data_IF_633267367445
#
_entry.id   IF_633267367445
#
_cell.length_a   1.000
_cell.length_b   1.000
_cell.length_c   1.000
_cell.angle_alpha   90.00
_cell.angle_beta   90.00
_cell.angle_gamma   90.00
#
_symmetry.space_group_name_H-M   'P 1'
#
loop_
_entity.id
_entity.type
_entity.pdbx_description
1 polymer ?
#
# COMPACT_ATOMS: atom_id res chain seq x y z
N UNK A 1 37.97 -19.95 -16.60
CA UNK A 1 37.96 -19.02 -17.96
C UNK A 1 36.88 -17.74 -17.25
N UNK A 2 37.42 -16.66 -17.20
CA UNK A 2 36.49 -15.44 -16.90
C UNK A 2 35.88 -14.97 -17.83
N UNK A 3 34.26 -14.56 -17.81
CA UNK A 3 33.50 -14.14 -18.71
C UNK A 3 33.89 -13.26 -19.22
N UNK A 4 34.07 -12.45 -20.30
CA UNK A 4 34.95 -10.86 -21.23
C UNK A 4 33.68 -10.74 -21.49
N UNK A 5 33.01 -9.58 -20.63
CA UNK A 5 31.95 -9.08 -20.93
C UNK A 5 32.27 -7.99 -22.01
N UNK A 6 31.26 -7.98 -23.09
CA UNK A 6 31.23 -6.98 -24.02
C UNK A 6 30.58 -5.78 -23.65
N UNK A 7 30.88 -4.32 -23.53
CA UNK A 7 30.40 -3.56 -23.29
C UNK A 7 29.40 -3.04 -24.49
N UNK A 8 28.06 -2.81 -24.71
CA UNK A 8 27.15 -2.44 -25.27
C UNK A 8 27.35 -1.70 -26.24
N UNK A 9 27.97 -0.72 -26.11
CA UNK A 9 29.02 0.35 -27.19
C UNK A 9 29.86 -0.81 -28.21
N UNK A 10 30.39 -1.67 -27.79
CA UNK A 10 31.15 -2.48 -29.11
C UNK A 10 30.39 -3.63 -29.48
N UNK A 11 29.01 -4.15 -29.53
CA UNK A 11 28.50 -4.90 -30.32
C UNK A 11 27.76 -4.20 -31.57
N UNK A 12 27.78 -5.36 -32.64
CA UNK A 12 27.00 -4.54 -34.15
C UNK A 12 25.82 -3.98 -34.16
N UNK A 13 25.66 -2.88 -35.10
CA UNK A 13 24.31 -1.90 -35.30
C UNK A 13 22.83 -2.92 -34.85
N UNK A 14 22.80 -3.99 -35.25
CA UNK A 14 21.62 -4.67 -35.17
C UNK A 14 21.07 -4.95 -33.54
N UNK A 15 22.34 -5.70 -32.67
CA UNK A 15 22.38 -5.87 -31.69
C UNK A 15 21.98 -4.82 -30.74
N UNK A 16 22.68 -3.46 -31.08
CA UNK A 16 22.53 -2.39 -29.78
C UNK A 16 20.84 -1.80 -30.58
N UNK A 17 20.49 -1.84 -31.33
CA UNK A 17 19.52 -1.93 -31.70
C UNK A 17 18.13 -2.54 -31.33
N UNK A 18 18.29 -3.91 -31.34
CA UNK A 18 17.71 -4.83 -30.47
C UNK A 18 17.64 -4.82 -28.67
N UNK A 19 18.89 -4.62 -28.07
CA UNK A 19 18.82 -3.88 -26.99
C UNK A 19 18.63 -2.62 -26.26
N UNK A 20 18.36 -1.39 -27.28
CA UNK A 20 17.90 -0.51 -26.66
C UNK A 20 16.31 -0.81 -26.81
N UNK A 21 15.42 -0.78 -28.31
CA UNK A 21 14.18 -1.20 -28.35
C UNK A 21 13.70 -1.70 -26.99
N UNK A 22 14.26 -2.76 -26.96
CA UNK A 22 13.69 -3.75 -25.54
C UNK A 22 13.68 -3.35 -24.15
N UNK A 23 14.89 -2.23 -24.27
CA UNK A 23 15.15 -1.72 -22.44
C UNK A 23 14.23 -0.64 -22.72
N UNK A 24 13.87 0.41 -23.93
CA UNK A 24 12.65 1.56 -24.07
C UNK A 24 11.33 0.72 -24.02
N UNK A 25 10.89 -0.33 -24.70
CA UNK A 25 9.60 -0.74 -24.28
C UNK A 25 9.41 -1.42 -22.87
N UNK A 26 10.32 -2.01 -22.62
CA UNK A 26 10.08 -2.00 -21.21
C UNK A 26 10.06 -1.54 -20.08
N UNK A 27 11.02 -0.13 -20.31
CA UNK A 27 10.84 1.40 -19.55
C UNK A 27 9.65 1.73 -19.75
N UNK A 28 8.89 1.63 -21.00
CA UNK A 28 7.31 2.21 -20.91
C UNK A 28 6.41 1.34 -20.03
N UNK A 29 6.68 0.28 -20.17
CA UNK A 29 6.07 -0.94 -19.18
C UNK A 29 6.00 -0.56 -17.67
N UNK A 30 7.00 -0.25 -17.70
CA UNK A 30 7.14 -0.18 -15.68
C UNK A 30 6.80 1.64 -15.40
N UNK A 31 6.85 2.50 -16.57
CA UNK A 31 6.52 3.49 -16.35
C UNK A 31 4.10 3.60 -16.02
N UNK A 32 4.02 2.97 -17.24
CA UNK A 32 2.67 2.66 -16.98
C UNK A 32 2.36 1.80 -15.55
N UNK A 33 2.91 0.55 -15.31
CA UNK A 33 2.62 0.05 -13.94
C UNK A 33 3.28 1.20 -12.89
N UNK A 34 4.08 1.55 -12.62
CA UNK A 34 3.76 2.45 -11.63
C UNK A 34 2.77 3.85 -11.91
N UNK A 35 2.37 4.26 -12.86
CA UNK A 35 1.11 5.23 -13.19
C UNK A 35 -0.33 4.43 -12.62
N UNK A 36 0.00 2.90 -13.07
CA UNK A 36 -1.50 2.71 -12.20
C UNK A 36 -1.47 2.04 -11.08
N UNK A 37 -0.26 1.69 -10.40
CA UNK A 37 0.22 1.72 -9.09
C UNK A 37 -0.57 3.60 -8.50
N UNK A 38 0.02 3.99 -8.53
CA UNK A 38 -0.14 5.39 -8.05
C UNK A 38 -1.94 5.90 -8.57
N UNK A 39 -2.67 5.87 -9.60
CA UNK A 39 -3.90 6.01 -9.72
C UNK A 39 -4.74 4.83 -9.12
N UNK A 40 -4.34 4.09 -8.27
CA UNK A 40 -5.54 2.48 -7.94
C UNK A 40 -4.83 2.49 -6.37
N UNK A 41 -3.97 3.24 -5.74
CA UNK A 41 -3.09 3.31 -4.92
C UNK A 41 -2.89 4.45 -3.94
N UNK A 42 -2.60 5.54 -4.76
CA UNK A 42 -1.53 6.40 -4.27
C UNK A 42 -2.60 7.21 -3.46
N UNK A 43 -3.98 7.13 -3.39
CA UNK A 43 -4.59 7.81 -2.39
C UNK A 43 -5.36 7.24 -1.09
N UNK A 44 -4.63 5.81 -1.21
CA UNK A 44 -4.88 4.93 -0.05
C UNK A 44 -5.10 5.01 1.31
N UNK A 45 -3.74 6.18 1.85
CA UNK A 45 -3.51 6.92 2.74
C UNK A 45 -4.58 8.22 2.77
N UNK A 46 -5.31 8.47 2.33
CA UNK A 46 -5.84 9.96 1.87
C UNK A 46 -4.75 11.31 1.52
N UNK A 47 -3.24 11.04 1.18
CA UNK A 47 -2.08 11.73 0.62
C UNK A 47 -2.38 11.43 -0.84
N UNK A 48 -1.79 12.33 -1.49
CA UNK A 48 -1.49 12.87 -2.76
C UNK A 48 -0.10 11.76 -2.96
N UNK A 49 -0.10 10.67 -3.18
CA UNK A 49 1.50 10.23 -3.45
C UNK A 49 1.45 9.14 -3.64
N UNK A 50 2.49 8.03 -3.45
CA UNK A 50 2.52 6.59 -3.12
C UNK A 50 3.85 6.85 -2.12
N UNK A 51 3.03 6.11 -0.90
CA UNK A 51 4.26 5.60 0.61
C UNK A 51 4.28 4.55 0.47
N UNK A 52 5.11 4.06 1.45
CA UNK A 52 5.25 2.77 1.60
C UNK A 52 4.30 1.96 2.47
N UNK A 53 3.31 2.76 3.49
CA UNK A 53 2.25 2.91 3.78
C UNK A 53 1.37 1.99 2.77
N UNK A 54 0.74 2.49 1.74
CA UNK A 54 -0.14 2.56 0.86
C UNK A 54 0.14 0.93 0.05
N UNK A 55 1.38 0.69 -0.38
CA UNK A 55 2.10 -0.68 -0.78
C UNK A 55 1.81 -2.13 0.37
N UNK A 56 2.08 -1.67 1.46
CA UNK A 56 2.19 -2.38 2.70
C UNK A 56 0.73 -2.64 2.76
N UNK A 57 -0.07 -1.76 2.70
CA UNK A 57 -1.54 -1.63 2.95
C UNK A 57 -2.30 -2.61 1.48
N UNK A 58 -1.96 -2.35 0.10
CA UNK A 58 -2.30 -3.19 -0.70
C UNK A 58 -1.44 -4.81 -1.25
N UNK A 59 -0.33 -5.01 -0.42
CA UNK A 59 0.36 -6.21 -0.89
C UNK A 59 0.50 -6.91 0.52
N UNK A 60 0.37 -6.84 1.51
CA UNK A 60 0.47 -7.15 2.65
C UNK A 60 -0.46 -7.96 3.31
N UNK A 61 -0.97 -8.68 2.41
CA UNK A 61 -1.81 -9.61 2.19
C UNK A 61 -2.79 -10.06 3.86
N UNK A 62 -3.95 -10.76 3.33
CA UNK A 62 -4.95 -10.81 4.18
C UNK A 62 -5.02 -11.38 5.56
N UNK A 63 -5.05 -10.12 6.83
CA UNK A 63 -5.04 -10.57 7.96
C UNK A 63 -6.21 -10.29 8.17
N UNK A 64 -7.60 -10.68 7.55
CA UNK A 64 -9.23 -10.70 8.46
C UNK A 64 -9.07 -11.74 9.65
N UNK A 65 -8.00 -11.47 10.59
CA UNK A 65 -7.55 -12.52 11.68
C UNK A 65 -8.80 -11.63 13.07
N UNK A 66 -9.00 -10.33 13.04
CA UNK A 66 -9.79 -10.20 14.05
C UNK A 66 -11.36 -9.80 13.69
N UNK A 67 -12.64 -9.59 14.76
CA UNK A 67 -13.82 -9.92 14.13
C UNK A 67 -13.74 -7.67 14.09
N UNK A 68 -13.36 -7.20 15.10
CA UNK A 68 -13.37 -5.97 14.57
C UNK A 68 -13.27 -5.45 13.28
N UNK A 69 -11.74 -5.54 12.36
CA UNK A 69 -11.09 -5.31 11.42
C UNK A 69 -12.25 -5.87 10.19
N UNK A 70 -12.68 -7.43 9.77
CA UNK A 70 -13.49 -7.47 9.24
C UNK A 70 -15.00 -6.74 9.45
N UNK A 71 -15.56 -6.78 10.39
CA UNK A 71 -16.76 -5.48 10.58
C UNK A 71 -16.55 -3.85 10.50
N UNK A 72 -15.64 -3.92 10.45
CA UNK A 72 -14.75 -2.02 9.85
C UNK A 72 -14.26 -1.80 8.42
N UNK A 73 -14.31 -3.76 7.60
CA UNK A 73 -14.07 -3.80 6.19
C UNK A 73 -15.01 -3.94 5.58
N UNK A 74 -16.23 -4.64 6.23
CA UNK A 74 -17.72 -5.03 6.06
C UNK A 74 -19.04 -4.15 6.43
N UNK A 75 -19.76 -4.92 7.25
CA UNK A 75 -21.28 -4.60 7.66
C UNK A 75 -20.84 -3.22 8.44
N UNK A 76 -19.87 -2.81 8.82
CA UNK A 76 -19.70 -1.41 9.78
C UNK A 76 -18.67 -0.24 9.16
N UNK A 77 -18.34 -0.66 7.45
CA UNK A 77 -17.54 0.47 6.43
C UNK A 77 -18.32 1.51 7.03
N UNK A 78 -19.37 1.73 6.80
CA UNK A 78 -19.74 3.17 6.34
C UNK A 78 -20.12 3.89 7.54
N UNK A 79 -19.76 3.25 8.56
CA UNK A 79 -20.21 4.06 10.41
C UNK A 79 -18.62 4.70 10.42
N UNK A 80 -17.75 4.50 9.91
CA UNK A 80 -16.12 5.92 10.38
C UNK A 80 -16.14 5.64 8.76
N UNK A 81 -15.05 7.27 8.86
CA UNK A 81 -14.34 7.83 7.86
C UNK A 81 -13.29 6.93 7.50
N UNK A 82 -12.82 6.37 6.12
CA UNK A 82 -11.57 5.53 6.03
C UNK A 82 -9.96 5.39 6.98
N UNK A 83 -10.09 7.21 7.61
CA UNK A 83 -8.56 7.20 7.99
C UNK A 83 -8.85 6.88 9.43
N UNK A 84 -10.41 6.95 9.88
CA UNK A 84 -10.68 6.48 11.47
C UNK A 84 -10.54 4.91 11.39
N UNK A 85 -11.19 4.58 10.53
CA UNK A 85 -11.21 2.76 10.37
C UNK A 85 -9.34 2.53 10.29
N UNK A 86 -8.66 3.15 9.26
CA UNK A 86 -7.26 2.59 9.10
C UNK A 86 -6.80 3.07 10.70
N UNK A 87 -6.77 3.86 10.99
CA UNK A 87 -6.24 3.94 12.20
C UNK A 87 -6.44 2.89 13.74
N UNK A 88 -7.52 2.48 13.91
CA UNK A 88 -8.16 1.22 14.34
C UNK A 88 -7.47 -0.29 13.81
N UNK A 89 -7.44 -0.19 13.21
CA UNK A 89 -6.65 -1.06 12.32
C UNK A 89 -5.24 -1.33 12.32
N UNK A 90 -4.65 -0.64 12.06
CA UNK A 90 -3.44 -0.23 12.47
C UNK A 90 -3.26 -0.44 13.87
N UNK A 91 -3.48 0.23 15.10
CA UNK A 91 -3.72 -0.39 16.43
C UNK A 91 -3.66 -1.45 17.00
N UNK A 92 -4.29 -2.39 16.34
CA UNK A 92 -5.19 -3.83 16.21
C UNK A 92 -3.88 -4.41 15.66
N UNK A 93 -3.30 -4.19 14.79
CA UNK A 93 -1.97 -5.08 14.20
C UNK A 93 -0.82 -4.38 14.80
N UNK A 94 -0.84 -3.67 15.32
CA UNK A 94 0.14 -3.45 16.15
C UNK A 94 0.48 -4.28 17.58
N UNK A 95 -0.80 -4.70 17.80
CA UNK A 95 -0.93 -5.95 18.99
C UNK A 95 -1.81 -4.94 20.48
N UNK A 96 -2.48 -4.03 20.17
CA UNK A 96 -3.71 -3.55 20.71
C UNK A 96 -3.37 -3.20 22.43
N UNK A 97 -2.04 -2.15 22.26
CA UNK A 97 -1.66 -1.90 23.17
C UNK A 97 -2.32 -0.64 24.08
N UNK A 98 -2.90 -1.08 25.23
CA UNK A 98 -3.74 0.10 25.75
C UNK A 98 -3.15 1.54 25.93
N UNK A 99 -1.45 1.49 26.55
CA UNK A 99 -1.37 3.08 26.24
C UNK A 99 -1.45 3.73 24.96
N UNK A 100 -1.12 2.94 23.84
CA UNK A 100 -1.63 3.89 22.18
C UNK A 100 -3.12 3.60 22.24
N UNK A 101 -3.60 3.15 22.35
CA UNK A 101 -4.81 3.43 22.64
C UNK A 101 -5.92 4.69 23.07
N UNK A 102 -4.88 5.27 24.30
CA UNK A 102 -5.50 6.60 24.18
C UNK A 102 -4.30 7.56 23.60
N UNK A 103 -3.25 7.44 23.13
CA UNK A 103 -2.20 8.43 23.25
C UNK A 103 -2.38 8.43 21.40
N UNK A 104 -2.58 7.55 20.69
CA UNK A 104 -3.30 7.52 19.19
C UNK A 104 -4.66 8.05 19.32
N UNK A 105 -5.25 7.96 20.08
CA UNK A 105 -6.87 9.40 20.12
C UNK A 105 -7.69 7.97 19.13
N UNK A 106 -7.23 6.82 19.97
CA UNK A 106 -8.26 5.55 19.17
C UNK A 106 -9.51 5.87 20.01
N UNK A 107 -9.57 5.75 21.68
CA UNK A 107 -10.55 5.91 22.47
C UNK A 107 -11.44 7.06 22.04
N UNK A 108 -11.18 8.11 21.84
CA UNK A 108 -11.58 9.27 21.00
C UNK A 108 -12.31 8.70 19.98
N UNK A 109 -12.60 8.23 19.04
CA UNK A 109 -13.05 7.19 17.63
C UNK A 109 -13.90 6.48 18.32
N UNK A 110 -13.83 5.53 18.72
CA UNK A 110 -14.55 4.53 19.74
C UNK A 110 -15.85 5.00 20.20
N UNK A 111 -15.35 5.95 21.40
CA UNK A 111 -16.67 7.04 22.18
C UNK A 111 -17.42 7.99 21.12
N UNK A 112 -16.76 8.56 20.19
CA UNK A 112 -17.88 9.16 19.32
C UNK A 112 -18.35 8.37 18.11
N UNK A 113 -17.87 7.27 17.87
CA UNK A 113 -18.72 6.66 16.15
C UNK A 113 -18.98 5.15 16.40
N UNK A 114 -18.93 4.94 17.81
CA UNK A 114 -18.79 3.09 17.92
C UNK A 114 -19.96 2.82 19.44
N UNK A 115 -19.36 3.25 20.44
CA UNK A 115 -20.21 3.45 21.94
C UNK A 115 -21.86 3.64 21.71
N UNK A 116 -22.28 4.75 20.62
CA UNK A 116 -23.62 5.24 20.29
C UNK A 116 -24.71 4.42 20.42
N UNK A 117 -23.98 3.45 19.43
CA UNK A 117 -24.90 1.95 18.98
C UNK A 117 -24.12 0.52 19.32
N UNK A 118 -23.38 0.22 20.48
CA UNK A 118 -22.66 -0.17 20.72
C UNK A 118 -22.31 -0.12 22.31
N UNK A 119 -23.15 0.00 23.84
CA UNK A 119 -22.92 -0.29 25.19
C UNK A 119 -22.77 -1.58 25.21
#
# INVERSE_FOLDING_TARGET
>A
MTPKFTPLKDHDTPIKVLFTGYLCTVGIGYLFALIQILFTHGMADGKFGLSIDDIVYSYYGNRSGTVLEQKLNGSMKENAPEQERFKIMEWIRGGADIDDYKDDGIEKIIETRCVMCHN
#
